data_IF_471973702081
#
_entry.id   IF_471973702081
#
_cell.length_a   1.000
_cell.length_b   1.000
_cell.length_c   1.000
_cell.angle_alpha   90.00
_cell.angle_beta   90.00
_cell.angle_gamma   90.00
#
_symmetry.space_group_name_H-M   'P 1'
#
loop_
_entity.id
_entity.type
_entity.pdbx_description
1 polymer ?
#
# COMPACT_ATOMS: atom_id res chain seq x y z
N UNK A 1 -12.91 1.15 -12.77
CA UNK A 1 -11.22 0.96 -12.09
C UNK A 1 -11.69 -0.14 -11.36
N UNK A 2 -11.45 -1.31 -11.40
CA UNK A 2 -11.64 -2.90 -10.94
C UNK A 2 -10.30 -3.13 -9.72
N UNK A 3 -10.46 -3.22 -8.93
CA UNK A 3 -9.51 -4.02 -7.44
C UNK A 3 -9.62 -5.28 -7.52
N UNK A 4 -9.31 -5.97 -7.95
CA UNK A 4 -9.41 -7.24 -7.63
C UNK A 4 -8.43 -7.69 -6.36
N UNK A 5 -7.75 -7.24 -6.07
CA UNK A 5 -7.32 -7.57 -4.76
C UNK A 5 -6.63 -6.72 -3.79
N UNK A 6 -6.36 -7.56 -2.78
CA UNK A 6 -5.96 -5.93 -1.59
C UNK A 6 -4.80 -5.51 -1.70
N UNK A 7 -3.52 -6.41 -2.69
CA UNK A 7 -2.62 -5.68 -3.12
C UNK A 7 -2.36 -4.59 -3.87
N UNK A 8 -3.77 -4.32 -4.95
CA UNK A 8 -3.83 -3.09 -6.07
C UNK A 8 -4.10 -1.95 -5.29
N UNK A 9 -4.97 -2.35 -4.07
CA UNK A 9 -5.48 -1.32 -3.46
C UNK A 9 -4.56 -0.52 -2.91
N UNK A 10 -3.93 -1.42 -2.02
CA UNK A 10 -2.76 -0.86 -1.44
C UNK A 10 -2.24 0.26 -2.08
N UNK A 11 -1.51 -0.36 -3.03
CA UNK A 11 -0.78 0.17 -4.09
C UNK A 11 -1.47 1.65 -4.85
N UNK A 12 -2.70 1.96 -5.12
CA UNK A 12 -3.08 2.51 -5.25
C UNK A 12 -3.37 4.08 -4.29
N UNK A 13 -3.47 3.97 -3.17
CA UNK A 13 -3.49 4.32 -2.05
C UNK A 13 -2.41 5.16 -1.48
N UNK A 14 -1.17 3.93 -1.36
CA UNK A 14 0.37 4.55 -1.87
C UNK A 14 0.45 5.91 -2.99
N UNK A 15 0.06 5.86 -3.82
CA UNK A 15 0.40 6.79 -4.88
C UNK A 15 -0.30 7.76 -4.57
N UNK A 16 -1.52 7.72 -4.16
CA UNK A 16 -2.62 8.77 -3.75
C UNK A 16 -1.86 9.19 -2.35
N UNK A 17 -1.11 8.88 -1.32
CA UNK A 17 -0.50 9.53 -0.39
C UNK A 17 0.83 10.07 -0.90
N UNK A 18 1.73 9.93 -1.58
CA UNK A 18 2.80 9.89 -2.32
C UNK A 18 1.85 11.58 -3.36
N UNK A 19 0.93 11.78 -3.64
CA UNK A 19 0.20 12.92 -4.12
C UNK A 19 0.25 13.88 -3.04
N UNK A 20 -1.15 13.61 -2.17
CA UNK A 20 -1.70 14.18 -1.18
C UNK A 20 -0.84 14.33 0.01
N UNK A 21 0.01 13.39 0.64
CA UNK A 21 0.41 13.25 1.88
C UNK A 21 -0.41 13.17 2.98
N UNK A 22 -1.44 12.80 2.79
CA UNK A 22 -2.87 12.75 3.83
C UNK A 22 -2.62 11.42 4.33
N UNK A 23 -2.65 11.35 5.91
CA UNK A 23 -2.58 10.43 6.75
C UNK A 23 -3.82 9.59 6.83
N UNK A 24 -4.79 9.87 6.08
CA UNK A 24 -6.41 9.10 5.70
C UNK A 24 -5.64 7.87 4.77
N UNK A 25 -5.04 7.91 4.33
CA UNK A 25 -4.67 6.77 3.06
C UNK A 25 -3.90 5.76 3.90
N UNK A 26 -2.90 6.34 4.64
CA UNK A 26 -2.23 5.42 5.25
C UNK A 26 -2.43 4.62 6.28
N UNK A 27 -3.72 5.75 7.16
CA UNK A 27 -4.69 4.96 7.96
C UNK A 27 -5.74 3.63 7.35
N UNK A 28 -6.38 3.83 6.23
CA UNK A 28 -6.86 2.59 5.19
C UNK A 28 -6.03 1.74 4.83
N UNK A 29 -4.45 2.21 4.54
CA UNK A 29 -3.89 0.62 3.97
C UNK A 29 -3.14 0.02 5.28
N UNK A 30 -3.15 0.51 6.58
CA UNK A 30 -2.95 -0.03 7.97
C UNK A 30 -3.95 -0.70 8.42
N UNK A 31 -5.28 -0.80 8.42
CA UNK A 31 -6.79 -1.16 8.17
C UNK A 31 -6.52 -2.33 7.43
N UNK A 32 -6.43 -2.48 5.59
CA UNK A 32 -6.29 -3.72 4.87
C UNK A 32 -5.29 -4.20 5.45
N UNK A 33 -4.35 -4.03 5.86
CA UNK A 33 -2.90 -4.67 6.01
C UNK A 33 -3.83 -5.97 7.25
N UNK A 34 -4.50 -5.22 8.25
CA UNK A 34 -4.59 -5.68 9.52
C UNK A 34 -5.64 -6.65 9.28
N UNK A 35 -6.41 -6.78 8.03
CA UNK A 35 -7.84 -7.56 8.00
C UNK A 35 -7.47 -8.40 6.78
N UNK A 36 -6.48 -8.43 5.71
CA UNK A 36 -5.96 -8.68 5.36
C UNK A 36 -4.70 -9.54 4.54
N UNK A 37 -3.94 -8.96 6.05
CA UNK A 37 -2.71 -9.59 6.04
C UNK A 37 -1.66 -10.65 5.98
N UNK A 38 -3.00 -11.57 6.25
CA UNK A 38 -2.73 -13.25 6.56
C UNK A 38 -2.74 -13.62 4.53
N UNK A 39 -3.56 -13.29 3.86
CA UNK A 39 -4.19 -13.62 2.23
C UNK A 39 -3.05 -12.81 1.26
N UNK A 40 -2.25 -11.61 1.85
CA UNK A 40 -1.85 -10.00 1.07
C UNK A 40 -0.50 -10.79 0.55
N UNK A 41 -0.02 -10.39 -0.62
CA UNK A 41 0.97 -10.95 -1.00
C UNK A 41 2.07 -9.91 -1.12
N UNK A 42 2.98 -9.84 0.48
CA UNK A 42 3.62 -8.97 0.36
C UNK A 42 4.67 -8.80 -0.88
N UNK A 43 5.20 -9.88 -1.11
CA UNK A 43 6.17 -9.89 -2.43
C UNK A 43 6.28 -8.50 -3.69
N UNK A 44 4.81 -9.06 -4.03
CA UNK A 44 4.02 -8.42 -5.19
C UNK A 44 4.31 -6.85 -4.82
N UNK A 45 3.50 -6.84 -3.53
CA UNK A 45 3.47 -5.60 -3.13
C UNK A 45 4.74 -4.55 -3.17
N UNK A 46 6.21 -5.26 -2.33
CA UNK A 46 6.75 -4.50 -2.40
C UNK A 46 7.43 -4.79 -3.58
N UNK A 47 7.21 -5.17 -5.08
CA UNK A 47 8.14 -5.36 -6.05
C UNK A 47 7.50 -3.99 -6.65
N UNK A 48 6.16 -3.95 -6.86
CA UNK A 48 5.62 -2.86 -7.11
C UNK A 48 5.78 -1.63 -6.64
N UNK A 49 6.07 -1.63 -5.42
CA UNK A 49 6.46 -0.62 -4.95
C UNK A 49 7.76 0.30 -5.14
N UNK A 50 8.69 -0.98 -5.29
CA UNK A 50 10.03 -0.40 -6.04
C UNK A 50 10.21 0.14 -7.58
N UNK A 51 9.13 -0.44 -8.46
CA UNK A 51 8.84 -0.21 -9.55
C UNK A 51 7.93 0.88 -10.01
N UNK A 52 7.21 1.25 -8.94
CA UNK A 52 6.53 3.07 -9.04
C UNK A 52 7.54 4.19 -8.10
N UNK A 53 8.75 3.54 -7.66
CA UNK A 53 9.84 4.52 -6.94
C UNK A 53 8.99 5.00 -6.01
N UNK A 54 8.14 4.01 -4.85
CA UNK A 54 7.47 4.60 -4.03
C UNK A 54 7.73 3.88 -2.47
N UNK A 55 9.03 3.47 -2.75
CA UNK A 55 10.16 2.79 -1.11
C UNK A 55 9.75 3.77 -0.45
N UNK A 56 10.28 5.21 -0.81
CA UNK A 56 10.17 5.79 1.13
C UNK A 56 9.02 6.40 1.02
N UNK A 57 7.86 6.18 -0.33
CA UNK A 57 6.36 6.38 1.33
C UNK A 57 5.93 4.93 1.92
N UNK A 58 6.43 3.96 1.02
CA UNK A 58 5.92 2.98 1.86
C UNK A 58 7.11 2.77 3.50
N UNK A 59 7.88 3.54 3.18
CA UNK A 59 8.42 3.22 4.88
C UNK A 59 8.03 3.88 5.80
N UNK A 60 7.11 5.08 5.69
CA UNK A 60 6.33 5.96 6.23
C UNK A 60 5.29 5.28 6.54
N UNK A 61 4.79 3.95 6.35
CA UNK A 61 3.54 3.23 6.13
C UNK A 61 3.65 1.74 7.37
N UNK A 62 3.59 1.79 8.46
CA UNK A 62 3.95 1.06 9.30
C UNK A 62 3.34 -0.02 8.71
N UNK A 63 4.29 -1.33 8.50
CA UNK A 63 4.03 -2.58 8.62
C UNK A 63 3.69 -3.39 7.22
N UNK A 64 4.15 -2.14 6.31
CA UNK A 64 4.29 -2.59 4.54
C UNK A 64 5.56 -2.80 4.49
N UNK A 65 6.74 -2.94 4.69
CA UNK A 65 7.81 -3.39 4.41
C UNK A 65 8.19 -3.76 5.72
#
# INVERSE_FOLDING_TARGET
IFFSSPEDLILSKLQWYAESRSTRHTEDIQSILSVSGNILDKEYVKLWIEKLGLTDIAREVNGIL
#
